data_IF_725581268415
#
_entry.id   IF_725581268415
#
_cell.length_a   1.000
_cell.length_b   1.000
_cell.length_c   1.000
_cell.angle_alpha   90.00
_cell.angle_beta   90.00
_cell.angle_gamma   90.00
#
_symmetry.space_group_name_H-M   'P 1'
#
loop_
_entity.id
_entity.type
_entity.pdbx_description
1 polymer ?
#
# COMPACT_ATOMS: atom_id res chain seq x y z
N UNK A 1 71.25 36.84 -24.04
CA UNK A 1 71.44 37.26 -22.46
C UNK A 1 70.17 37.46 -22.31
N UNK A 2 69.46 37.28 -20.76
CA UNK A 2 68.07 37.74 -20.35
C UNK A 2 67.12 37.02 -20.86
N UNK A 3 66.73 35.84 -20.11
CA UNK A 3 65.25 35.20 -19.66
C UNK A 3 64.61 36.24 -18.52
N UNK A 4 63.27 35.38 -18.37
CA UNK A 4 62.35 36.15 -17.11
C UNK A 4 61.24 36.52 -18.11
N UNK A 5 59.83 36.49 -17.99
CA UNK A 5 59.42 35.89 -17.36
C UNK A 5 57.53 35.13 -17.58
N UNK A 6 57.49 34.14 -16.66
CA UNK A 6 56.12 34.19 -16.19
C UNK A 6 54.53 34.53 -17.20
N UNK A 7 53.96 33.49 -17.53
CA UNK A 7 52.50 32.93 -16.64
C UNK A 7 51.31 33.56 -16.61
N UNK A 8 50.49 32.76 -16.71
CA UNK A 8 48.90 32.86 -17.27
C UNK A 8 48.15 33.38 -18.36
N UNK A 9 47.00 32.15 -18.57
CA UNK A 9 46.22 31.42 -18.33
C UNK A 9 45.46 30.50 -18.75
N UNK A 10 45.42 29.37 -18.45
CA UNK A 10 44.94 28.27 -19.58
C UNK A 10 43.63 28.65 -19.88
N UNK A 11 43.29 27.82 -20.63
CA UNK A 11 42.10 27.12 -21.07
C UNK A 11 40.92 27.65 -20.53
N UNK A 12 40.18 28.29 -21.13
CA UNK A 12 38.89 29.08 -21.67
C UNK A 12 38.30 27.60 -22.44
N UNK A 13 37.85 26.50 -21.64
CA UNK A 13 37.06 25.61 -22.75
C UNK A 13 36.27 24.02 -22.18
N UNK A 14 35.12 24.50 -21.59
CA UNK A 14 33.75 23.87 -21.29
C UNK A 14 32.84 24.67 -20.85
N UNK A 15 32.58 25.74 -22.36
CA UNK A 15 30.73 25.42 -22.46
C UNK A 15 30.33 24.48 -23.04
N UNK A 16 29.71 23.27 -22.95
CA UNK A 16 28.77 22.70 -23.67
C UNK A 16 29.08 20.98 -22.61
N UNK A 17 28.22 20.59 -21.86
CA UNK A 17 26.80 19.84 -21.65
C UNK A 17 26.41 19.64 -20.32
N UNK A 18 24.92 19.43 -20.21
CA UNK A 18 24.52 19.63 -19.19
C UNK A 18 23.27 20.22 -18.71
N UNK A 19 22.02 20.79 -19.40
CA UNK A 19 20.88 20.90 -19.04
C UNK A 19 20.24 19.86 -18.17
N UNK A 20 20.70 19.80 -16.90
CA UNK A 20 20.30 19.06 -16.16
C UNK A 20 19.54 20.02 -14.82
N UNK A 21 18.33 19.51 -14.99
CA UNK A 21 17.61 20.15 -13.88
C UNK A 21 17.95 19.92 -12.56
N UNK A 22 18.93 20.14 -11.78
CA UNK A 22 19.41 19.81 -10.55
C UNK A 22 18.20 20.26 -9.36
N UNK A 23 17.93 19.20 -8.93
CA UNK A 23 16.91 19.28 -7.54
C UNK A 23 17.42 20.24 -6.90
N UNK A 24 17.25 20.97 -6.58
CA UNK A 24 17.63 21.83 -5.45
C UNK A 24 18.15 20.89 -4.06
N UNK A 25 19.24 21.44 -3.19
CA UNK A 25 19.75 19.98 -2.51
C UNK A 25 19.00 19.72 -1.44
N UNK A 26 18.57 18.82 -1.12
CA UNK A 26 17.35 18.65 0.39
C UNK A 26 18.22 18.34 1.40
N UNK A 27 17.96 19.24 2.21
CA UNK A 27 18.03 19.46 3.72
C UNK A 27 18.35 18.13 4.30
N UNK A 28 18.97 17.48 4.65
CA UNK A 28 19.47 16.72 5.59
C UNK A 28 20.38 16.78 7.01
N UNK A 29 19.92 16.20 7.86
CA UNK A 29 20.60 16.21 9.11
C UNK A 29 21.53 14.97 8.96
N UNK A 30 22.64 15.83 9.12
CA UNK A 30 24.29 15.08 9.04
C UNK A 30 24.13 13.74 10.44
N UNK A 31 23.63 13.95 11.08
CA UNK A 31 23.84 12.78 12.02
C UNK A 31 22.38 11.68 12.35
N UNK A 32 21.49 12.12 11.27
CA UNK A 32 20.52 10.96 11.32
C UNK A 32 20.09 10.26 9.94
N UNK A 33 21.16 11.60 8.81
CA UNK A 33 20.99 10.75 7.68
C UNK A 33 19.22 11.70 6.67
N UNK A 34 18.31 12.14 8.07
CA UNK A 34 16.97 12.28 7.25
C UNK A 34 16.68 13.79 6.80
N UNK A 35 15.82 13.48 5.96
CA UNK A 35 15.41 14.77 5.22
C UNK A 35 14.79 15.97 6.40
N UNK A 36 15.42 17.05 6.25
CA UNK A 36 14.98 17.99 7.29
C UNK A 36 14.03 18.72 7.15
N UNK A 37 13.77 18.77 5.82
CA UNK A 37 12.35 19.87 5.13
C UNK A 37 10.87 18.37 4.89
N UNK A 38 10.04 18.36 5.31
CA UNK A 38 8.87 17.33 4.87
C UNK A 38 8.69 17.41 3.43
N UNK A 39 9.00 18.28 2.82
CA UNK A 39 8.48 18.80 1.45
C UNK A 39 9.58 17.63 0.76
N UNK A 40 10.46 17.01 1.17
CA UNK A 40 11.91 16.35 0.49
C UNK A 40 11.47 15.20 1.05
N UNK A 41 11.15 14.87 2.00
CA UNK A 41 10.57 13.52 2.27
C UNK A 41 9.97 12.48 1.63
N UNK A 42 10.65 11.64 1.31
CA UNK A 42 10.09 10.38 0.43
C UNK A 42 8.73 10.07 1.22
N UNK A 43 7.43 10.06 0.61
CA UNK A 43 6.25 9.76 1.06
C UNK A 43 6.13 8.36 1.65
N UNK A 44 7.52 7.55 1.64
CA UNK A 44 7.20 6.24 1.45
C UNK A 44 8.38 5.75 2.44
N UNK A 45 8.23 6.75 3.96
CA UNK A 45 8.36 5.84 5.65
C UNK A 45 7.18 5.39 5.80
N UNK A 46 7.62 4.53 7.15
CA UNK A 46 6.13 3.53 7.53
C UNK A 46 5.80 4.21 8.54
N UNK A 47 6.09 5.31 8.82
CA UNK A 47 5.24 6.50 9.61
C UNK A 47 4.13 7.08 8.56
N UNK A 48 4.16 7.31 7.18
CA UNK A 48 3.09 7.99 6.48
C UNK A 48 2.10 6.58 5.89
N UNK A 49 2.53 5.66 5.68
CA UNK A 49 1.52 4.58 5.57
C UNK A 49 0.87 4.53 6.27
N UNK A 50 1.26 4.41 8.16
CA UNK A 50 0.60 4.01 8.99
C UNK A 50 -0.79 4.64 8.82
N UNK A 51 -1.11 6.11 9.02
CA UNK A 51 -1.49 7.39 8.99
C UNK A 51 -3.25 6.75 7.45
N UNK A 52 -2.68 6.11 7.16
CA UNK A 52 -4.04 5.62 5.62
C UNK A 52 -3.65 4.10 5.48
N UNK A 53 -3.49 3.38 6.11
CA UNK A 53 -3.56 2.10 6.55
C UNK A 53 -4.93 1.29 7.12
N UNK A 54 -5.36 0.49 6.97
CA UNK A 54 -6.17 -0.77 7.37
C UNK A 54 -5.46 -1.80 7.91
N UNK A 55 -5.00 -2.81 8.58
CA UNK A 55 -4.93 -3.66 9.29
C UNK A 55 -5.53 -4.58 9.95
N UNK A 56 -5.34 -5.97 9.98
CA UNK A 56 -6.39 -6.60 11.13
C UNK A 56 -5.97 -8.19 10.63
N UNK A 57 -7.52 -9.02 10.87
CA UNK A 57 -7.03 -10.41 11.05
C UNK A 57 -8.59 -11.09 10.97
N UNK A 58 -8.52 -11.68 9.75
CA UNK A 58 -9.99 -12.28 9.36
C UNK A 58 -9.63 -13.45 9.38
N UNK A 59 -11.08 -13.91 10.57
CA UNK A 59 -11.20 -15.42 10.89
C UNK A 59 -12.24 -16.05 10.27
N UNK A 60 -12.02 -17.14 8.94
CA UNK A 60 -12.36 -17.98 8.42
C UNK A 60 -12.76 -19.39 9.18
N UNK A 61 -14.65 -19.39 9.18
CA UNK A 61 -14.68 -20.36 10.16
C UNK A 61 -15.85 -21.68 9.22
N UNK A 62 -16.19 -22.64 9.99
CA UNK A 62 -17.17 -22.82 8.90
C UNK A 62 -16.46 -23.75 7.53
N UNK A 63 -17.48 -23.48 7.03
CA UNK A 63 -16.94 -24.34 5.35
C UNK A 63 -15.93 -23.85 5.01
N UNK A 64 -15.40 -22.24 4.97
CA UNK A 64 -14.27 -21.46 4.73
C UNK A 64 -13.19 -21.89 5.50
N UNK A 65 -13.31 -22.63 6.69
CA UNK A 65 -11.98 -23.20 7.14
C UNK A 65 -11.58 -24.65 6.48
N UNK A 66 -12.53 -25.31 5.93
CA UNK A 66 -12.30 -26.28 5.53
C UNK A 66 -12.04 -25.97 3.99
N UNK A 67 -12.61 -24.98 3.38
CA UNK A 67 -12.22 -24.80 1.84
C UNK A 67 -10.43 -24.56 1.38
N UNK A 68 -10.80 -25.44 0.53
CA UNK A 68 -9.33 -25.64 -0.50
C UNK A 68 -8.97 -25.22 -1.57
N UNK A 69 -10.16 -23.93 -1.97
CA UNK A 69 -9.97 -23.18 -3.35
C UNK A 69 -10.99 -22.16 -2.84
N UNK A 70 -10.53 -20.64 -3.41
CA UNK A 70 -11.29 -19.44 -3.51
C UNK A 70 -10.27 -18.42 -3.07
N UNK A 71 -10.71 -17.02 -3.40
CA UNK A 71 -10.38 -15.99 -3.09
C UNK A 71 -11.35 -15.13 -2.20
N UNK A 72 -10.45 -14.68 -1.34
CA UNK A 72 -11.08 -13.73 0.10
C UNK A 72 -10.56 -12.25 -0.72
N UNK A 73 -11.48 -11.13 -0.84
CA UNK A 73 -11.37 -9.93 -0.87
C UNK A 73 -11.44 -9.34 -0.16
N UNK A 74 -10.65 -8.23 0.00
CA UNK A 74 -11.01 -7.60 1.60
C UNK A 74 -10.77 -5.78 0.26
N UNK A 75 -11.94 -5.57 0.50
CA UNK A 75 -12.07 -4.04 -0.06
C UNK A 75 -12.50 -2.77 0.78
N UNK A 76 -11.52 -1.66 0.41
CA UNK A 76 -12.19 -0.89 1.26
C UNK A 76 -12.88 0.18 0.32
N UNK A 77 -14.24 0.88 1.23
CA UNK A 77 -14.81 1.74 0.25
C UNK A 77 -15.70 2.70 1.44
N UNK A 78 -16.14 3.77 0.43
CA UNK A 78 -17.00 5.05 1.31
C UNK A 78 -18.47 4.12 2.02
N UNK A 79 -18.67 4.06 3.15
CA UNK A 79 -19.90 3.37 3.55
C UNK A 79 -21.52 4.21 2.91
N UNK A 80 -21.86 2.78 3.01
CA UNK A 80 -23.12 2.85 1.86
C UNK A 80 -22.49 2.94 0.35
N UNK A 81 -21.43 3.32 -0.61
CA UNK A 81 -21.06 3.26 -1.53
C UNK A 81 -21.16 1.50 -1.99
N UNK A 82 -21.62 1.54 -3.40
CA UNK A 82 -20.87 0.02 -3.86
C UNK A 82 -19.80 0.00 -4.74
N UNK A 83 -19.43 1.38 -4.90
CA UNK A 83 -18.28 1.22 -5.93
C UNK A 83 -16.45 0.89 -4.77
N UNK A 84 -16.04 -0.47 -5.00
CA UNK A 84 -14.86 -0.02 -4.12
C UNK A 84 -13.55 0.96 -4.29
N UNK A 85 -13.11 1.99 -3.32
CA UNK A 85 -11.96 2.86 -3.36
C UNK A 85 -10.92 1.78 -3.42
N UNK A 86 -10.30 0.88 -2.80
CA UNK A 86 -9.08 -0.08 -2.35
C UNK A 86 -9.79 -1.29 -2.16
N UNK A 87 -8.85 -2.54 -3.13
CA UNK A 87 -9.68 -3.62 -2.91
C UNK A 87 -7.76 -4.60 -3.09
N UNK A 88 -8.03 -5.73 -2.15
CA UNK A 88 -6.97 -6.67 -1.90
C UNK A 88 -7.44 -8.18 -2.06
N UNK A 89 -6.95 -9.04 -2.62
CA UNK A 89 -7.43 -10.43 -3.01
C UNK A 89 -6.48 -11.31 -2.30
N UNK A 90 -6.71 -12.27 -1.66
CA UNK A 90 -5.51 -13.49 -0.85
C UNK A 90 -6.62 -14.98 -1.48
N UNK A 91 -5.81 -15.32 -2.52
CA UNK A 91 -5.85 -16.83 -2.49
C UNK A 91 -5.96 -18.33 -1.37
N UNK A 92 -6.56 -19.10 -1.43
CA UNK A 92 -6.74 -19.82 -0.34
C UNK A 92 -4.99 -20.90 -1.27
N UNK A 93 -4.28 -21.23 0.05
CA UNK A 93 -2.89 -21.85 -0.19
C UNK A 93 -2.09 -20.84 -0.51
N UNK A 94 -2.46 -19.31 -0.96
CA UNK A 94 -1.24 -18.20 -0.07
C UNK A 94 -1.11 -18.10 1.34
N UNK A 95 0.45 -17.45 1.43
CA UNK A 95 0.83 -17.40 2.44
C UNK A 95 0.29 -16.39 4.04
N UNK A 96 -0.88 -15.86 3.24
CA UNK A 96 -1.25 -14.58 3.74
C UNK A 96 -2.33 -15.32 5.32
N UNK A 97 -3.08 -16.84 4.47
CA UNK A 97 -4.02 -17.44 5.04
C UNK A 97 -2.93 -18.39 5.78
N UNK A 98 -3.62 -18.74 7.20
CA UNK A 98 -3.35 -19.76 7.74
C UNK A 98 -3.55 -21.06 7.01
N UNK A 99 -2.68 -22.42 7.42
CA UNK A 99 -3.59 -23.32 7.28
C UNK A 99 -4.48 -23.84 8.84
N UNK A 100 -5.30 -24.60 8.54
CA UNK A 100 -6.70 -25.07 9.28
C UNK A 100 -6.34 -25.37 10.47
N UNK A 101 -6.89 -24.87 11.73
CA UNK A 101 -6.65 -25.12 13.08
C UNK A 101 -7.81 -24.81 13.81
N UNK A 102 -7.98 -25.58 14.67
CA UNK A 102 -9.33 -25.87 15.55
C UNK A 102 -10.54 -25.26 14.99
N UNK A 103 -10.54 -25.85 13.91
CA UNK A 103 -12.15 -25.39 12.72
C UNK A 103 -11.75 -23.60 12.34
N UNK A 104 -11.14 -22.99 12.08
CA UNK A 104 -10.78 -21.87 11.82
C UNK A 104 -9.73 -21.57 10.72
N UNK A 105 -9.43 -21.23 9.82
CA UNK A 105 -8.09 -20.50 9.17
C UNK A 105 -8.09 -18.88 9.32
N UNK A 106 -6.30 -18.34 9.69
CA UNK A 106 -6.62 -16.73 9.59
C UNK A 106 -6.27 -16.22 9.00
N UNK A 107 -6.80 -15.34 8.27
CA UNK A 107 -6.42 -14.22 6.98
C UNK A 107 -5.69 -13.41 7.67
N UNK A 108 -4.22 -12.61 7.34
CA UNK A 108 -3.60 -11.16 7.93
C UNK A 108 -4.03 -10.30 7.17
N UNK A 109 -4.32 -9.41 6.81
CA UNK A 109 -4.34 -8.53 5.54
C UNK A 109 -3.89 -6.75 6.51
N UNK A 110 -3.61 -6.29 5.19
CA UNK A 110 -3.25 -5.22 4.90
C UNK A 110 -3.86 -4.49 3.74
N UNK A 111 -4.37 -3.41 4.17
CA UNK A 111 -4.73 -2.27 2.98
C UNK A 111 -4.40 -1.14 3.06
N UNK A 112 -3.37 -0.53 1.90
CA UNK A 112 -3.01 0.33 2.17
C UNK A 112 -3.66 1.28 0.59
N UNK A 113 -3.10 2.65 0.35
CA UNK A 113 -3.52 3.65 -0.17
C UNK A 113 -2.75 3.43 -1.69
N UNK A 114 -1.84 2.05 -1.58
CA UNK A 114 -1.75 1.46 -2.83
C UNK A 114 -2.44 0.72 -3.94
N UNK A 115 -2.97 -0.05 -3.09
CA UNK A 115 -4.20 -1.23 -2.90
C UNK A 115 -5.55 -0.41 -4.33
N UNK A 116 -4.92 0.23 -5.39
CA UNK A 116 -5.80 0.61 -6.22
C UNK A 116 -6.65 0.16 -7.03
N UNK A 117 -7.04 -0.02 -7.76
CA UNK A 117 -7.94 -0.64 -8.52
C UNK A 117 -7.46 -0.13 -9.83
N UNK A 118 -6.74 -0.90 -10.80
CA UNK A 118 -6.15 -0.34 -12.10
C UNK A 118 -7.63 0.19 -12.96
N UNK A 119 -6.98 1.50 -13.17
CA UNK A 119 -8.29 2.56 -13.92
C UNK A 119 -9.04 3.07 -12.94
N UNK A 120 -8.97 3.00 -11.40
CA UNK A 120 -10.07 3.69 -10.80
C UNK A 120 -8.92 4.87 -10.32
N UNK A 121 -8.52 5.54 -10.01
CA UNK A 121 -7.92 6.35 -9.02
C UNK A 121 -9.65 7.21 -8.12
N UNK A 122 -9.36 6.34 -7.23
CA UNK A 122 -10.67 6.74 -6.02
C UNK A 122 -10.37 7.68 -5.01
N UNK A 123 -11.01 8.88 -4.89
CA UNK A 123 -10.20 9.50 -3.72
C UNK A 123 -10.26 8.39 -2.14
N UNK A 124 -9.28 9.13 -1.06
CA UNK A 124 -9.44 7.77 -0.08
C UNK A 124 -11.37 7.99 0.63
N UNK A 125 -11.91 6.95 0.87
CA UNK A 125 -13.15 7.44 1.61
C UNK A 125 -13.15 8.29 2.92
N UNK A 126 -14.08 9.33 3.13
CA UNK A 126 -14.05 9.66 3.97
C UNK A 126 -14.76 8.72 5.63
N UNK A 127 -15.67 7.98 5.24
CA UNK A 127 -16.16 7.46 6.01
C UNK A 127 -15.85 5.56 5.88
N UNK A 128 -14.58 5.03 5.97
CA UNK A 128 -14.31 4.13 5.34
C UNK A 128 -14.92 2.60 6.03
N UNK A 129 -14.95 1.81 5.08
CA UNK A 129 -15.75 0.27 5.34
C UNK A 129 -15.00 -0.37 5.27
N UNK A 130 -14.93 -1.43 5.64
CA UNK A 130 -14.47 -2.62 4.77
C UNK A 130 -15.62 -3.74 4.59
N UNK A 131 -15.26 -3.99 3.72
CA UNK A 131 -15.94 -5.38 2.88
C UNK A 131 -15.38 -6.41 2.54
N UNK A 132 -15.57 -7.74 3.70
CA UNK A 132 -14.54 -8.91 3.33
C UNK A 132 -15.48 -9.56 2.15
N UNK A 133 -15.09 -10.34 1.11
CA UNK A 133 -16.13 -11.26 0.27
C UNK A 133 -15.39 -12.66 0.21
N UNK A 134 -15.77 -13.74 0.55
CA UNK A 134 -15.12 -14.96 -0.04
C UNK A 134 -15.97 -15.01 -1.59
N UNK A 135 -15.49 -15.90 -2.52
CA UNK A 135 -15.56 -16.02 -3.62
C UNK A 135 -15.15 -17.54 -4.13
N UNK A 136 -15.82 -18.56 -4.40
CA UNK A 136 -15.17 -19.85 -4.54
C UNK A 136 -14.46 -19.75 -6.14
N UNK A 137 -15.30 -19.02 -6.91
CA UNK A 137 -14.70 -19.18 -8.27
C UNK A 137 -13.46 -17.87 -8.54
N UNK A 138 -13.06 -17.14 -7.24
CA UNK A 138 -12.18 -15.93 -7.81
C UNK A 138 -12.72 -15.16 -8.51
N UNK A 139 -14.09 -15.03 -8.53
CA UNK A 139 -14.93 -13.57 -9.35
C UNK A 139 -15.51 -12.63 -7.93
N UNK A 140 -15.45 -10.90 -8.41
CA UNK A 140 -15.95 -10.20 -7.46
C UNK A 140 -17.47 -10.19 -8.30
N UNK A 141 -18.61 -10.59 -7.94
CA UNK A 141 -19.72 -10.25 -8.95
C UNK A 141 -20.12 -11.60 -9.82
N UNK A 142 -18.94 -12.69 -9.99
CA UNK A 142 -19.94 -13.68 -10.41
C UNK A 142 -21.38 -14.19 -9.74
N UNK A 143 -21.85 -14.40 -10.33
CA UNK A 143 -23.31 -14.97 -9.83
C UNK A 143 -23.48 -16.50 -8.86
N UNK A 144 -22.11 -16.55 -8.67
CA UNK A 144 -22.17 -17.79 -7.62
C UNK A 144 -22.72 -16.75 -6.01
N UNK A 145 -22.51 -18.17 -4.85
CA UNK A 145 -23.18 -17.71 -3.49
C UNK A 145 -21.61 -17.03 -3.06
N UNK A 146 -21.54 -15.85 -2.59
CA UNK A 146 -21.29 -14.85 -1.90
C UNK A 146 -21.41 -14.96 -0.42
N UNK A 147 -20.02 -15.16 0.27
CA UNK A 147 -20.16 -14.77 2.07
C UNK A 147 -19.19 -13.58 1.98
N UNK A 148 -20.50 -12.77 2.77
CA UNK A 148 -19.75 -11.72 2.85
C UNK A 148 -20.53 -10.93 4.01
N UNK A 149 -19.14 -9.78 4.87
CA UNK A 149 -19.30 -9.07 5.81
C UNK A 149 -18.71 -7.51 5.46
N UNK A 150 -19.25 -6.83 6.38
CA UNK A 150 -19.18 -5.17 6.19
C UNK A 150 -19.05 -4.52 7.50
N UNK A 151 -17.90 -4.08 7.61
CA UNK A 151 -17.21 -3.67 8.60
C UNK A 151 -16.63 -2.12 9.29
N UNK A 152 -17.48 -1.03 9.52
CA UNK A 152 -16.86 0.45 9.92
C UNK A 152 -15.44 0.32 10.25
N UNK A 153 -14.60 1.30 9.74
CA UNK A 153 -13.25 1.06 9.85
C UNK A 153 -12.79 2.52 10.32
N UNK A 154 -11.48 3.02 10.91
CA UNK A 154 -10.90 4.13 10.99
C UNK A 154 -9.70 3.67 10.44
N UNK A 155 -9.23 4.43 9.20
CA UNK A 155 -7.28 4.79 9.33
C UNK A 155 -6.69 4.37 10.36
N UNK A 156 -5.50 4.00 10.15
CA UNK A 156 -4.93 3.35 11.05
C UNK A 156 -5.17 2.47 12.39
N UNK A 157 -6.01 1.78 11.84
CA UNK A 157 -7.01 1.02 12.73
C UNK A 157 -5.91 -0.23 12.33
N UNK A 158 -5.00 -0.88 13.21
CA UNK A 158 -4.24 -2.04 13.13
C UNK A 158 -4.30 -3.92 13.60
N UNK A 159 -5.55 -3.65 14.23
CA UNK A 159 -6.14 -4.59 14.94
C UNK A 159 -7.76 -5.14 14.64
N UNK A 160 -8.26 -4.75 13.55
CA UNK A 160 -9.60 -5.55 12.87
C UNK A 160 -9.83 -6.48 13.07
N UNK A 161 -10.39 -6.99 13.55
CA UNK A 161 -11.10 -8.60 13.67
C UNK A 161 -12.59 -8.65 12.76
N UNK A 162 -12.21 -9.77 12.33
CA UNK A 162 -13.48 -10.13 11.42
C UNK A 162 -13.98 -11.36 11.24
N UNK A 163 -14.76 -11.76 11.38
CA UNK A 163 -15.48 -13.03 11.47
C UNK A 163 -16.41 -13.56 10.26
N UNK A 164 -15.68 -14.59 9.23
CA UNK A 164 -16.63 -14.78 8.57
C UNK A 164 -17.13 -16.36 8.57
N UNK A 165 -18.40 -16.72 8.29
CA UNK A 165 -19.06 -18.29 8.78
C UNK A 165 -18.78 -18.92 7.68
#
# INVERSE_FOLDING_TARGET
MNARACMLLAAFACLWFGSGCGQPPVPIDPKSGEVLDPKYRPETGPEQVAGKQVSGTIRLRGELADAEVGTVYVILRERGSRMPARMRSYVYGGVEISDPKDGERRLQFTITERDVLPGMEAPLPKQPELRVLYSKTGSVGGGGPQIAKEVPVNYGDEQVEIALP
#
